data_IF_021772136395
#
_entry.id   IF_021772136395
#
_cell.length_a   1.000
_cell.length_b   1.000
_cell.length_c   1.000
_cell.angle_alpha   90.00
_cell.angle_beta   90.00
_cell.angle_gamma   90.00
#
_symmetry.space_group_name_H-M   'P 1'
#
loop_
_entity.id
_entity.type
_entity.pdbx_description
1 polymer ?
#
# COMPACT_ATOMS: atom_id res chain seq x y z
N UNK A 1 -14.28 0.37 7.60
CA UNK A 1 -13.34 0.82 8.67
C UNK A 1 -13.32 2.28 9.74
N UNK A 2 -13.06 2.94 9.42
CA UNK A 2 -12.38 4.31 9.47
C UNK A 2 -13.81 5.06 9.59
N UNK A 3 -14.83 4.53 9.35
CA UNK A 3 -16.30 5.55 9.96
C UNK A 3 -16.79 4.58 11.25
N UNK A 4 -15.71 3.83 11.95
CA UNK A 4 -16.36 3.19 12.82
C UNK A 4 -14.61 3.77 13.51
N UNK A 5 -14.07 4.86 13.86
CA UNK A 5 -12.53 5.52 14.12
C UNK A 5 -11.91 4.74 14.17
N UNK A 6 -11.69 3.10 13.42
CA UNK A 6 -10.90 2.45 13.29
C UNK A 6 -9.94 2.52 11.83
N UNK A 7 -8.10 2.32 12.57
CA UNK A 7 -6.97 2.12 11.69
C UNK A 7 -6.77 0.82 11.41
N UNK A 8 -6.29 1.00 10.24
CA UNK A 8 -5.56 -1.26 10.13
C UNK A 8 -3.71 -1.09 10.52
N UNK A 9 -3.43 0.21 10.14
CA UNK A 9 -1.94 0.21 10.67
C UNK A 9 -1.13 -0.68 10.16
N UNK A 10 -1.46 -1.54 8.71
CA UNK A 10 -0.46 -2.76 8.14
C UNK A 10 -1.05 -3.03 7.00
N UNK A 11 -1.54 -1.35 6.46
CA UNK A 11 -2.32 -2.31 4.78
C UNK A 11 -1.36 -2.22 4.00
N UNK A 12 -0.91 -3.53 3.47
CA UNK A 12 -0.16 -3.92 2.06
C UNK A 12 -0.58 -5.43 1.43
N UNK A 13 0.21 -5.93 -0.04
CA UNK A 13 -0.76 -6.78 -0.83
C UNK A 13 -1.05 -7.96 -0.13
N UNK A 14 0.34 -8.17 1.26
CA UNK A 14 0.05 -9.79 1.68
C UNK A 14 -1.22 -9.71 2.55
N UNK A 15 -1.69 -9.15 2.96
CA UNK A 15 -3.00 -8.35 4.09
C UNK A 15 -3.86 -8.17 3.22
N UNK A 16 -4.33 -8.03 1.69
CA UNK A 16 -5.47 -8.55 0.49
C UNK A 16 -5.56 -9.34 0.33
N UNK A 17 -6.74 -10.40 0.39
CA UNK A 17 -7.33 -11.38 0.08
C UNK A 17 -7.84 -11.48 -1.54
N UNK A 18 -7.81 -11.98 -1.99
CA UNK A 18 -8.74 -12.43 -3.75
C UNK A 18 -8.71 -14.00 -3.04
N UNK A 19 -10.58 -13.57 -3.29
CA UNK A 19 -11.05 -15.32 -3.96
C UNK A 19 -12.24 -15.27 -4.40
N UNK A 20 -12.39 -15.50 -6.09
CA UNK A 20 -13.73 -15.58 -6.96
C UNK A 20 -14.26 -13.66 -6.73
N UNK A 21 -12.96 -13.46 -7.61
CA UNK A 21 -13.00 -11.96 -7.67
C UNK A 21 -13.62 -10.56 -6.51
N UNK A 22 -14.03 -11.40 -5.13
CA UNK A 22 -13.76 -10.72 -4.19
C UNK A 22 -12.42 -10.27 -3.59
N UNK A 23 -12.30 -9.15 -3.25
CA UNK A 23 -11.24 -8.32 -1.97
C UNK A 23 -11.52 -8.10 -0.90
N UNK A 24 -10.84 -9.15 -0.45
CA UNK A 24 -11.14 -8.52 1.39
C UNK A 24 -9.88 -8.10 1.88
N UNK A 25 -9.74 -7.43 2.91
CA UNK A 25 -8.27 -6.72 4.05
C UNK A 25 -8.37 -7.78 4.65
N UNK A 26 -7.45 -8.13 5.45
CA UNK A 26 -7.07 -8.95 6.55
C UNK A 26 -5.85 -8.59 7.20
N UNK A 27 -5.82 -9.54 8.22
CA UNK A 27 -4.94 -9.32 9.84
C UNK A 27 -4.92 -8.10 9.97
N UNK A 28 -6.23 -7.89 11.14
CA UNK A 28 -6.11 -6.67 11.97
C UNK A 28 -5.50 -6.54 13.37
N UNK A 29 -4.21 -7.44 13.46
CA UNK A 29 -3.77 -7.54 14.62
C UNK A 29 -3.20 -6.30 15.17
N UNK A 30 -2.58 -5.43 14.63
CA UNK A 30 -2.15 -4.54 14.46
C UNK A 30 -3.18 -3.01 14.34
N UNK A 31 -4.45 -3.57 14.21
CA UNK A 31 -5.68 -2.39 14.37
C UNK A 31 -5.79 -1.93 15.01
N UNK A 32 -6.57 -0.72 15.35
CA UNK A 32 -6.58 -0.09 16.49
C UNK A 32 -7.59 1.08 16.65
N UNK A 33 -8.36 1.85 17.28
CA UNK A 33 -9.34 2.82 17.28
C UNK A 33 -8.26 3.75 17.87
N UNK A 34 -8.67 5.07 16.88
CA UNK A 34 -7.97 6.03 17.07
C UNK A 34 -7.27 6.61 18.37
N UNK A 35 -8.49 6.60 19.06
CA UNK A 35 -8.80 7.17 20.39
C UNK A 35 -7.94 6.25 21.71
N UNK A 36 -7.54 5.14 20.98
CA UNK A 36 -6.40 3.93 21.84
C UNK A 36 -4.87 4.62 21.38
N UNK A 37 -4.55 5.16 20.21
CA UNK A 37 -3.44 4.91 19.63
C UNK A 37 -2.89 5.90 20.14
N UNK A 38 -1.73 5.43 20.84
CA UNK A 38 -0.45 5.48 22.20
C UNK A 38 0.25 6.71 21.51
N UNK A 39 0.77 7.48 22.79
CA UNK A 39 1.89 8.73 22.02
C UNK A 39 3.18 7.92 22.15
N UNK A 40 3.39 7.12 22.41
CA UNK A 40 4.75 6.34 22.09
C UNK A 40 5.09 6.17 20.24
N UNK A 41 6.17 6.20 20.20
CA UNK A 41 6.23 5.83 18.44
C UNK A 41 6.28 4.50 18.61
N UNK A 42 5.45 4.08 18.01
CA UNK A 42 4.84 2.85 17.25
C UNK A 42 4.79 2.96 15.77
N UNK A 43 6.23 2.58 15.19
CA UNK A 43 6.34 2.52 14.02
C UNK A 43 6.40 0.71 13.67
N UNK A 44 5.05 0.40 12.65
CA UNK A 44 4.60 -0.97 12.58
C UNK A 44 4.34 -0.74 11.53
N UNK A 45 4.51 -2.11 10.88
CA UNK A 45 4.19 -2.39 9.46
C UNK A 45 5.31 -2.79 8.63
N UNK A 46 5.00 -3.06 7.18
CA UNK A 46 5.55 -3.13 5.76
C UNK A 46 6.48 -1.67 5.93
N UNK A 47 7.49 -1.16 5.47
CA UNK A 47 8.33 -0.11 5.83
C UNK A 47 7.97 1.07 4.39
N UNK A 48 7.50 0.17 2.33
CA UNK A 48 6.99 1.10 2.14
C UNK A 48 5.84 1.41 2.28
N UNK A 49 4.91 0.73 2.88
CA UNK A 49 3.43 1.24 2.85
C UNK A 49 3.51 2.45 4.04
N UNK A 50 4.30 2.33 5.17
CA UNK A 50 4.33 3.12 6.52
C UNK A 50 4.38 4.69 6.08
N UNK A 51 3.29 5.54 6.25
CA UNK A 51 3.15 6.40 6.14
C UNK A 51 4.65 7.49 6.60
N UNK A 52 5.02 7.83 6.29
CA UNK A 52 6.39 8.84 6.27
C UNK A 52 6.55 9.93 7.68
N UNK A 53 5.34 10.46 7.81
CA UNK A 53 5.20 11.15 9.12
C UNK A 53 5.52 10.78 10.50
N UNK A 54 5.58 9.16 10.33
CA UNK A 54 5.46 8.11 11.40
C UNK A 54 7.12 7.88 11.88
N UNK A 55 7.87 7.88 10.85
CA UNK A 55 9.36 8.43 11.04
C UNK A 55 9.93 9.46 11.48
N UNK A 56 8.74 10.69 11.00
CA UNK A 56 9.77 11.99 11.71
C UNK A 56 9.67 11.96 13.74
N UNK A 57 11.31 12.83 13.87
CA UNK A 57 11.68 12.92 15.16
C UNK A 57 10.88 14.12 15.74
N UNK A 58 10.02 14.00 16.07
CA UNK A 58 9.40 15.32 16.75
C UNK A 58 9.27 15.69 18.12
N UNK A 59 10.03 16.20 18.63
CA UNK A 59 11.07 16.65 20.05
C UNK A 59 9.83 17.43 20.71
N UNK A 60 8.20 17.60 20.04
CA UNK A 60 7.41 17.65 20.85
C UNK A 60 5.99 17.20 21.23
N UNK A 61 6.25 16.57 22.42
CA UNK A 61 5.10 15.13 22.44
C UNK A 61 3.87 15.50 22.25
N UNK A 62 3.51 16.63 22.49
CA UNK A 62 2.27 17.19 22.25
C UNK A 62 1.51 17.59 20.81
N UNK A 63 2.86 17.80 20.40
CA UNK A 63 2.88 18.02 18.40
C UNK A 63 2.98 16.27 17.67
N UNK A 64 3.48 15.37 18.23
CA UNK A 64 4.09 13.88 17.59
C UNK A 64 2.79 13.34 16.32
N UNK A 65 3.01 13.57 15.22
CA UNK A 65 2.10 12.58 14.73
C UNK A 65 1.50 11.53 14.95
N UNK A 66 0.30 11.05 15.11
CA UNK A 66 -0.12 9.49 15.35
C UNK A 66 -0.51 8.90 13.76
N UNK A 67 -0.53 7.57 14.17
CA UNK A 67 -0.97 6.82 13.02
C UNK A 67 -2.57 7.46 13.14
N UNK A 68 -3.42 7.73 11.75
CA UNK A 68 -4.63 8.30 11.73
C UNK A 68 -5.15 7.74 10.18
N UNK A 69 -6.42 7.93 10.20
CA UNK A 69 -7.06 6.90 8.90
C UNK A 69 -5.96 7.85 7.35
N UNK A 70 -5.52 8.61 7.55
CA UNK A 70 -4.68 9.36 6.60
C UNK A 70 -3.10 8.57 6.19
N UNK A 71 -3.05 7.92 7.32
CA UNK A 71 -1.98 6.86 7.66
C UNK A 71 -1.79 5.44 6.78
N UNK A 72 -3.50 5.10 6.85
CA UNK A 72 -3.90 3.82 6.19
C UNK A 72 -4.04 4.11 4.10
N UNK A 73 -4.63 5.53 4.20
CA UNK A 73 -4.51 6.17 2.91
C UNK A 73 -3.53 5.74 2.23
N UNK A 74 -2.15 6.45 3.41
CA UNK A 74 -1.12 6.25 2.45
C UNK A 74 -0.78 5.10 1.87
N UNK A 75 -1.14 3.94 2.76
CA UNK A 75 -0.43 2.71 2.40
C UNK A 75 -1.58 2.10 1.08
N UNK A 76 -2.40 2.82 0.86
CA UNK A 76 -3.61 2.50 -0.29
C UNK A 76 -3.17 3.38 -1.41
N UNK A 77 -2.29 4.68 -1.23
CA UNK A 77 -1.54 4.99 -2.02
C UNK A 77 -0.88 4.28 -2.76
N UNK A 78 0.22 3.81 -1.86
CA UNK A 78 1.30 2.45 -2.19
C UNK A 78 0.49 1.15 -2.97
N UNK A 79 -0.30 0.75 -2.44
CA UNK A 79 -1.23 -0.58 -3.35
C UNK A 79 -1.43 -0.01 -4.48
N UNK A 80 -2.19 1.08 -4.61
CA UNK A 80 -3.04 1.69 -6.23
C UNK A 80 -1.73 1.67 -6.88
N UNK A 81 -0.44 2.36 -7.06
CA UNK A 81 0.92 2.01 -7.63
C UNK A 81 1.27 0.46 -7.99
N UNK A 82 1.21 -0.26 -6.63
CA UNK A 82 1.95 -1.92 -6.84
C UNK A 82 0.74 -2.38 -7.99
N UNK A 83 -0.81 -2.17 -7.65
CA UNK A 83 -1.72 -2.80 -8.61
C UNK A 83 -1.57 -2.26 -10.00
N UNK A 84 -1.32 -0.82 -10.33
CA UNK A 84 -0.82 -0.14 -11.47
C UNK A 84 0.14 -0.65 -12.12
N UNK A 85 1.46 -1.14 -11.46
CA UNK A 85 2.50 -1.59 -11.87
C UNK A 85 3.02 -3.05 -11.87
N UNK A 86 1.62 -3.85 -11.42
CA UNK A 86 2.47 -4.84 -11.15
C UNK A 86 3.48 -5.75 -10.51
N UNK A 87 4.55 -4.47 -9.93
CA UNK A 87 5.99 -4.88 -8.99
C UNK A 87 5.67 -4.74 -7.70
N UNK A 88 6.33 -5.23 -6.78
CA UNK A 88 6.96 -4.72 -5.39
C UNK A 88 7.32 -3.56 -5.65
N UNK A 89 6.68 -2.51 -4.56
CA UNK A 89 7.40 -1.61 -4.17
C UNK A 89 8.65 -1.42 -3.50
N UNK A 90 9.31 -0.63 -3.92
CA UNK A 90 10.91 -0.36 -3.96
C UNK A 90 11.85 -1.63 -4.44
N UNK A 91 11.46 -2.88 -4.77
CA UNK A 91 12.01 -4.11 -5.03
C UNK A 91 13.97 -3.28 -4.90
N UNK A 92 14.16 -3.15 -5.48
CA UNK A 92 15.84 -2.27 -5.65
C UNK A 92 16.49 -2.77 -3.94
N UNK A 93 15.55 -2.19 -2.75
CA UNK A 93 15.71 -2.43 -1.50
C UNK A 93 15.29 -3.44 -0.80
N UNK A 94 15.53 -4.92 -1.70
CA UNK A 94 15.16 -6.01 -1.08
C UNK A 94 16.03 -6.84 0.08
N UNK A 95 16.90 -6.24 0.76
CA UNK A 95 17.67 -6.89 1.64
C UNK A 95 17.66 -5.73 2.88
N UNK A 96 17.73 -6.51 3.93
CA UNK A 96 17.17 -6.09 5.40
C UNK A 96 18.29 -4.91 5.83
N UNK A 97 19.71 -4.72 4.73
CA UNK A 97 20.46 -3.73 5.37
C UNK A 97 20.23 -2.67 4.51
N UNK A 98 19.55 -2.25 3.60
CA UNK A 98 19.46 -1.34 3.20
C UNK A 98 17.79 -0.86 3.81
N UNK A 99 16.95 -1.38 3.87
CA UNK A 99 15.44 -0.75 4.96
C UNK A 99 15.91 0.85 5.55
N UNK A 100 17.25 0.97 6.37
CA UNK A 100 17.04 1.96 7.13
C UNK A 100 17.56 3.40 5.56
N UNK A 101 18.21 2.76 4.71
CA UNK A 101 18.47 3.70 3.67
C UNK A 101 17.49 4.16 2.96
N UNK A 102 16.30 3.42 2.68
CA UNK A 102 15.12 3.44 1.99
C UNK A 102 13.92 4.08 3.11
N UNK A 103 14.46 3.74 4.12
CA UNK A 103 13.08 5.07 5.08
C UNK A 103 13.90 6.23 5.42
N UNK A 104 15.03 6.52 5.10
CA UNK A 104 15.48 8.10 4.97
C UNK A 104 15.33 8.64 3.91
N UNK A 105 15.37 7.86 2.40
CA UNK A 105 14.78 8.52 0.96
C UNK A 105 13.42 8.62 1.38
N UNK A 106 12.26 7.97 1.92
CA UNK A 106 11.21 8.42 1.74
C UNK A 106 10.70 9.18 2.65
N UNK A 107 11.01 9.35 3.35
CA UNK A 107 11.57 10.64 4.13
C UNK A 107 11.64 12.05 3.93
N UNK A 108 12.76 11.63 2.71
CA UNK A 108 13.15 12.70 1.56
C UNK A 108 12.54 13.04 0.19
N UNK A 109 11.25 12.24 0.42
CA UNK A 109 10.04 12.18 -0.59
C UNK A 109 10.79 11.24 -1.44
N UNK A 110 10.89 10.74 -1.16
CA UNK A 110 11.01 9.03 -2.71
C UNK A 110 9.68 8.49 -2.94
N UNK A 111 9.33 8.61 -4.04
CA UNK A 111 8.11 8.01 -4.15
C UNK A 111 8.38 6.67 -5.30
N UNK A 112 7.73 5.64 -5.64
CA UNK A 112 8.04 5.07 -6.82
C UNK A 112 7.90 5.86 -8.47
N UNK A 113 8.49 5.32 -9.17
CA UNK A 113 8.13 5.66 -10.50
C UNK A 113 6.93 5.29 -11.10
N UNK A 114 6.21 6.74 -11.35
CA UNK A 114 4.51 6.14 -12.60
C UNK A 114 5.14 5.53 -13.74
N UNK A 115 4.27 4.56 -13.95
CA UNK A 115 4.20 3.22 -14.65
C UNK A 115 3.70 4.29 -16.20
N UNK A 116 4.19 4.04 -17.42
CA UNK A 116 3.93 4.88 -18.74
C UNK A 116 2.64 3.60 -19.19
N UNK A 117 1.92 4.76 -19.38
CA UNK A 117 0.51 4.25 -20.23
C UNK A 117 -0.87 3.86 -18.70
N UNK A 118 -0.15 4.14 -17.64
CA UNK A 118 -1.23 4.28 -16.15
C UNK A 118 -2.35 5.39 -16.62
N UNK A 119 -3.48 5.27 -16.70
CA UNK A 119 -4.98 6.62 -16.87
C UNK A 119 -4.24 7.58 -15.87
N UNK A 120 -4.40 8.93 -16.61
CA UNK A 120 -3.73 10.06 -15.53
C UNK A 120 -4.77 10.19 -14.44
N UNK A 121 -5.72 9.89 -14.43
CA UNK A 121 -6.63 9.84 -13.51
C UNK A 121 -6.55 8.80 -11.98
N UNK A 122 -5.91 7.66 -12.73
CA UNK A 122 -5.41 6.66 -11.47
C UNK A 122 -4.51 7.12 -10.80
N UNK A 123 -3.58 8.17 -11.87
CA UNK A 123 -2.34 8.01 -11.62
C UNK A 123 -2.06 9.70 -10.14
N UNK A 124 -3.05 10.19 -10.63
CA UNK A 124 -3.65 11.40 -9.62
C UNK A 124 -3.95 10.89 -8.67
N UNK A 125 -4.86 9.64 -8.74
CA UNK A 125 -5.49 9.54 -7.15
C UNK A 125 -4.33 8.78 -6.38
N UNK A 126 -3.29 8.08 -6.75
CA UNK A 126 -2.62 7.16 -6.12
C UNK A 126 -1.14 8.14 -5.81
N UNK A 127 -0.99 9.09 -6.40
CA UNK A 127 -0.51 10.25 -6.07
C UNK A 127 -0.71 11.42 -5.01
N UNK A 128 -2.05 11.69 -5.05
CA UNK A 128 -2.90 12.35 -4.17
C UNK A 128 -2.73 11.51 -2.70
N UNK A 129 -2.55 10.15 -2.69
CA UNK A 129 -2.65 9.44 -1.79
C UNK A 129 -1.23 9.04 -0.78
N UNK A 130 -0.26 9.13 -1.58
CA UNK A 130 0.85 9.39 -0.79
C UNK A 130 1.28 10.50 -0.60
N UNK A 131 1.18 11.73 -0.67
CA UNK A 131 1.98 13.16 -0.13
C UNK A 131 1.95 12.75 0.75
N UNK A 132 3.44 13.99 1.10
CA UNK A 132 3.80 13.88 2.15
C UNK A 132 3.23 14.47 3.48
N UNK A 133 2.58 15.29 3.20
CA UNK A 133 1.31 15.82 4.50
C UNK A 133 0.45 15.37 4.39
N UNK A 134 -0.05 15.09 5.56
CA UNK A 134 -1.70 13.88 5.66
C UNK A 134 -2.75 14.95 5.29
N UNK A 135 -2.67 15.66 5.51
CA UNK A 135 -3.79 16.99 4.81
C UNK A 135 -4.00 16.80 4.01
N UNK A 136 -3.40 17.08 2.88
CA UNK A 136 -3.05 17.30 1.37
C UNK A 136 -3.94 15.90 0.71
N UNK A 137 -3.49 14.91 1.21
CA UNK A 137 -4.35 13.22 0.93
C UNK A 137 -5.80 13.02 1.28
N UNK A 138 -6.49 12.70 0.32
CA UNK A 138 -8.00 12.71 0.89
C UNK A 138 -8.25 11.71 1.09
N UNK A 139 -9.47 11.44 1.96
CA UNK A 139 -10.19 10.48 2.95
C UNK A 139 -10.58 9.61 1.76
N UNK A 140 -10.59 8.23 2.72
CA UNK A 140 -10.80 6.94 1.58
C UNK A 140 -12.33 6.58 0.94
N UNK A 141 -13.13 7.36 1.50
CA UNK A 141 -14.35 8.13 0.72
C UNK A 141 -14.46 8.57 -0.66
N UNK A 142 -13.34 9.51 -0.95
CA UNK A 142 -13.14 10.13 -1.45
C UNK A 142 -12.22 9.97 -2.78
N UNK A 143 -11.52 8.81 -2.15
CA UNK A 143 -10.47 8.08 -3.39
C UNK A 143 -11.49 6.83 -3.68
N UNK A 144 -12.54 6.67 -2.98
CA UNK A 144 -13.40 5.45 -3.42
C UNK A 144 -14.12 6.37 -4.90
N UNK A 145 -14.81 7.51 -4.64
CA UNK A 145 -15.56 8.44 -5.30
C UNK A 145 -14.47 8.85 -6.65
N UNK A 146 -13.32 9.11 -6.67
CA UNK A 146 -12.70 9.58 -7.43
C UNK A 146 -12.53 8.04 -8.48
N UNK A 147 -12.03 6.85 -7.85
CA UNK A 147 -11.94 5.78 -8.52
C UNK A 147 -12.71 5.22 -9.68
N UNK A 148 -14.24 5.60 -8.85
CA UNK A 148 -15.55 5.26 -9.61
C UNK A 148 -15.72 6.19 -10.96
N UNK A 149 -15.23 7.40 -10.59
CA UNK A 149 -15.35 8.22 -11.65
C UNK A 149 -14.44 8.22 -13.07
N UNK A 150 -13.39 7.42 -12.46
CA UNK A 150 -12.55 6.91 -14.08
C UNK A 150 -12.59 6.26 -15.11
N UNK A 151 -13.13 7.07 -15.80
CA UNK A 151 -13.82 7.17 -17.38
C UNK A 151 -12.56 5.67 -18.58
N UNK A 152 -12.49 4.34 -17.56
CA UNK A 152 -11.72 3.55 -18.29
C UNK A 152 -12.29 3.48 -20.25
N UNK A 153 -12.14 4.11 -21.17
CA UNK A 153 -12.55 3.67 -22.62
C UNK A 153 -12.09 2.18 -22.43
N UNK A 154 -13.32 1.73 -22.36
CA UNK A 154 -12.78 0.31 -22.71
C UNK A 154 -13.14 -0.38 -24.12
N UNK A 155 -13.39 0.12 -24.90
CA UNK A 155 -13.01 -0.19 -26.19
C UNK A 155 -12.10 -0.85 -26.91
N UNK A 156 -10.99 -1.11 -25.82
CA UNK A 156 -9.57 -2.16 -26.15
C UNK A 156 -9.49 -3.06 -25.30
N UNK A 157 -10.47 -3.56 -24.55
CA UNK A 157 -10.50 -4.51 -23.44
C UNK A 157 -11.59 -5.75 -24.41
N UNK A 158 -11.42 -6.16 -25.43
CA UNK A 158 -11.52 -7.70 -25.67
C UNK A 158 -10.76 -8.49 -24.33
N UNK A 159 -11.80 -8.71 -23.49
CA UNK A 159 -11.87 -9.82 -22.30
C UNK A 159 -11.65 -11.06 -23.29
N UNK A 160 -10.96 -11.48 -23.62
CA UNK A 160 -10.71 -12.83 -23.84
C UNK A 160 -10.92 -13.84 -22.55
N UNK A 161 -11.70 -14.15 -22.98
CA UNK A 161 -11.81 -15.57 -21.97
C UNK A 161 -10.91 -16.18 -21.64
N UNK A 162 -10.44 -16.30 -22.35
CA UNK A 162 -9.06 -17.33 -22.49
C UNK A 162 -7.85 -17.12 -22.19
N UNK A 163 -7.30 -15.77 -21.54
CA UNK A 163 -6.00 -15.20 -20.65
C UNK A 163 -6.42 -15.15 -19.23
N UNK A 164 -7.76 -15.01 -18.64
CA UNK A 164 -7.63 -15.30 -17.40
C UNK A 164 -7.53 -16.89 -15.90
N UNK A 165 -7.46 -17.21 -16.49
CA UNK A 165 -7.03 -18.98 -16.57
C UNK A 165 -5.58 -19.04 -16.74
N UNK A 166 -4.78 -18.20 -17.70
CA UNK A 166 -3.26 -18.30 -18.03
C UNK A 166 -2.33 -17.26 -16.91
N UNK A 167 -3.50 -16.41 -16.96
CA UNK A 167 -2.71 -15.26 -15.71
C UNK A 167 -3.06 -15.08 -14.44
N UNK A 168 -3.75 -16.45 -14.17
CA UNK A 168 -4.17 -16.43 -12.80
C UNK A 168 -2.80 -17.56 -12.65
N UNK A 169 -3.00 -18.64 -13.75
CA UNK A 169 -1.84 -19.40 -13.44
C UNK A 169 -0.69 -19.08 -13.64
N UNK A 170 -0.01 -17.76 -14.19
CA UNK A 170 1.11 -17.01 -13.98
C UNK A 170 1.49 -16.57 -12.99
N UNK A 171 0.17 -15.79 -12.05
CA UNK A 171 0.51 -15.05 -10.74
C UNK A 171 0.69 -16.17 -9.77
N UNK A 172 -0.15 -17.77 -9.77
CA UNK A 172 0.15 -18.55 -9.13
C UNK A 172 1.16 -19.55 -8.85
N UNK A 173 2.01 -19.31 -10.44
CA UNK A 173 3.28 -19.80 -10.33
C UNK A 173 4.14 -19.21 -9.97
N UNK A 174 4.13 -17.64 -10.17
CA UNK A 174 5.17 -16.73 -9.68
C UNK A 174 5.09 -16.87 -7.94
N UNK A 175 3.98 -16.60 -7.45
CA UNK A 175 3.71 -16.95 -5.62
C UNK A 175 4.24 -18.36 -5.14
N UNK A 176 3.59 -18.99 -6.13
CA UNK A 176 4.38 -20.70 -5.53
C UNK A 176 5.84 -20.79 -5.87
N UNK A 177 6.23 -20.46 -6.59
CA UNK A 177 7.76 -20.92 -6.68
C UNK A 177 8.76 -19.72 -5.52
N UNK A 178 8.14 -18.79 -5.44
CA UNK A 178 8.97 -18.19 -4.41
C UNK A 178 8.48 -18.22 -3.20
N UNK A 179 7.45 -18.71 -2.96
CA UNK A 179 7.21 -19.83 -1.43
C UNK A 179 8.15 -20.79 -1.06
N UNK A 180 8.14 -21.58 -2.25
CA UNK A 180 9.17 -22.64 -1.86
C UNK A 180 10.68 -22.85 -2.35
N UNK A 181 10.98 -21.46 -2.63
CA UNK A 181 12.47 -21.51 -2.94
C UNK A 181 12.56 -20.27 -1.57
N UNK A 182 12.05 -20.07 -0.45
CA UNK A 182 12.24 -19.30 0.85
C UNK A 182 12.40 -20.15 1.99
N UNK A 183 11.19 -21.27 1.79
CA UNK A 183 11.04 -22.01 3.47
C UNK A 183 12.11 -23.29 2.91
N UNK A 184 13.54 -23.54 2.08
CA UNK A 184 14.55 -24.25 2.23
C UNK A 184 15.76 -23.59 2.74
N UNK A 185 15.91 -22.25 2.99
CA UNK A 185 16.81 -21.85 3.55
C UNK A 185 16.91 -21.82 5.23
N UNK A 186 16.08 -21.99 5.56
CA UNK A 186 15.63 -21.78 7.33
C UNK A 186 15.60 -23.20 8.44
N UNK A 187 15.68 -24.34 7.19
CA UNK A 187 15.48 -25.51 7.82
C UNK A 187 16.86 -26.35 7.51
N UNK A 188 17.92 -25.65 7.87
CA UNK A 188 19.13 -26.45 7.72
C UNK A 188 20.16 -26.03 9.02
#
# INVERSE_FOLDING_TARGET
>A
MHKKDIIHRDLHSKNILVHQNMIKIADFGLSRRIAEVSNKKDVIGMLPYIDPQLFKNQTDDDKKYKANEKSDVYSVGVLLWEISSGRIPFKSYDTFHQQPKLMVEILSGKRETPVADTPIDYLNIYKKCWEDNPDDRPNIQQVLSDLKSININTNEMEICENTLENDIFVMNNVYSNHYYQHYYYYVL
#
